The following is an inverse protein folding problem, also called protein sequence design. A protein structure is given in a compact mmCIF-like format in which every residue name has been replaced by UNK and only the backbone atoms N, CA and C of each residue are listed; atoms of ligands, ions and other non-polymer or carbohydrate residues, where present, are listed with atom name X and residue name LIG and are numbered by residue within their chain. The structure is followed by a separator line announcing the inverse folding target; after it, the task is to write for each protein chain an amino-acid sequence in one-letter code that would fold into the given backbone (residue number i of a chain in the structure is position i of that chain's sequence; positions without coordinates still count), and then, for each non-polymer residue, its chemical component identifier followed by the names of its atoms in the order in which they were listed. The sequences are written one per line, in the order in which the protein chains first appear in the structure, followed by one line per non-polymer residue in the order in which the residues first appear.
data_IF_713964874385
#
_entry.id   IF_713964874385
#
_cell.length_a   1.000
_cell.length_b   1.000
_cell.length_c   1.000
_cell.angle_alpha   90.00
_cell.angle_beta   90.00
_cell.angle_gamma   90.00
#
_symmetry.space_group_name_H-M   'P 1'
#
loop_
_entity.id
_entity.type
_entity.pdbx_description
1 polymer ?
#
# COMPACT_ATOMS: atom_id res chain seq x y z
N UNK A 1 0.33 -16.06 16.32
CA UNK A 1 -0.31 -15.15 16.88
C UNK A 1 -1.79 -15.34 17.07
N UNK A 2 -2.03 -14.73 18.04
CA UNK A 2 -3.51 -15.07 18.84
C UNK A 2 -4.57 -14.12 18.17
N UNK A 3 -5.98 -14.46 18.30
CA UNK A 3 -7.18 -13.90 17.50
C UNK A 3 -7.32 -12.51 17.78
N UNK A 4 -6.09 -11.93 19.31
CA UNK A 4 -6.46 -10.60 20.01
C UNK A 4 -5.34 -9.77 18.96
N UNK A 5 -4.01 -10.28 19.41
CA UNK A 5 -2.80 -9.51 18.28
C UNK A 5 -3.15 -9.25 17.09
N UNK A 6 -3.82 -10.05 16.26
CA UNK A 6 -4.61 -9.97 14.59
C UNK A 6 -5.44 -8.36 14.97
N UNK A 7 -6.22 -8.47 15.78
CA UNK A 7 -7.07 -7.25 15.76
C UNK A 7 -6.74 -6.06 16.22
N UNK A 8 -5.92 -5.69 16.88
CA UNK A 8 -4.92 -5.02 17.46
C UNK A 8 -4.36 -4.30 16.18
N UNK A 9 -3.69 -4.98 15.98
CA UNK A 9 -2.93 -4.97 14.41
C UNK A 9 -3.77 -4.09 13.06
N UNK A 10 -4.71 -4.46 13.41
CA UNK A 10 -5.92 -4.02 12.24
C UNK A 10 -6.66 -2.72 12.30
N UNK A 11 -6.65 -2.60 13.66
CA UNK A 11 -6.87 -0.91 14.92
C UNK A 11 -5.96 -0.11 14.14
N UNK A 12 -4.52 -0.57 14.87
CA UNK A 12 -3.53 0.39 14.54
C UNK A 12 -3.30 0.79 12.54
N UNK A 13 -3.98 -0.28 12.19
CA UNK A 13 -3.48 0.29 10.49
C UNK A 13 -4.34 0.98 9.89
N UNK A 14 -5.62 0.39 10.62
CA UNK A 14 -7.15 1.44 10.62
C UNK A 14 -6.91 2.52 10.67
N UNK A 15 -6.68 3.00 12.07
CA UNK A 15 -6.07 4.24 12.74
C UNK A 15 -5.29 5.40 11.91
N UNK A 16 -3.63 4.17 11.35
CA UNK A 16 -2.94 4.94 10.74
C UNK A 16 -3.42 5.72 9.70
N UNK A 17 -4.09 4.58 8.56
CA UNK A 17 -4.64 5.10 7.01
C UNK A 17 -6.07 6.00 7.45
N UNK A 18 -6.72 5.83 8.88
CA UNK A 18 -7.47 6.87 9.18
C UNK A 18 -9.09 6.85 8.44
N UNK A 19 -9.19 5.10 8.15
CA UNK A 19 -10.27 4.61 7.60
C UNK A 19 -11.01 3.57 8.73
N UNK A 20 -11.78 3.22 8.50
CA UNK A 20 -13.13 2.34 8.88
C UNK A 20 -13.01 0.98 9.22
N UNK A 21 -12.41 0.28 10.52
CA UNK A 21 -12.04 -0.95 10.20
C UNK A 21 -13.00 -2.27 9.49
N UNK A 22 -13.92 -1.61 9.09
CA UNK A 22 -15.30 -2.52 8.39
C UNK A 22 -14.77 -3.02 6.98
N UNK A 23 -13.49 -1.57 6.41
CA UNK A 23 -12.79 -1.84 5.07
C UNK A 23 -11.53 -2.76 5.12
N UNK A 24 -11.16 -2.98 5.93
CA UNK A 24 -9.84 -4.22 6.42
C UNK A 24 -10.80 -6.27 6.04
N UNK A 25 -9.99 -6.29 5.58
CA UNK A 25 -10.06 -7.79 5.26
C UNK A 25 -9.47 -8.98 4.91
N UNK A 26 -9.60 -9.83 5.36
CA UNK A 26 -8.18 -10.77 4.87
C UNK A 26 -8.46 -11.52 3.44
N UNK A 27 -7.17 -11.20 1.94
CA UNK A 27 -7.61 -11.43 1.02
C UNK A 27 -6.71 -13.03 1.05
N UNK A 28 -7.29 -14.44 0.88
CA UNK A 28 -6.99 -15.68 1.29
C UNK A 28 -5.64 -15.95 -0.01
N UNK A 29 -6.88 -15.22 -1.62
CA UNK A 29 -5.59 -15.33 -2.23
C UNK A 29 -4.59 -14.72 -2.84
N UNK A 30 -4.42 -13.59 -1.91
CA UNK A 30 -2.71 -12.88 -2.15
C UNK A 30 -2.27 -13.11 -0.54
N UNK A 31 -2.68 -13.61 0.08
CA UNK A 31 -2.65 -14.15 1.30
C UNK A 31 -1.79 -12.50 2.47
N UNK A 32 -2.95 -11.66 2.08
CA UNK A 32 -2.86 -10.46 2.58
C UNK A 32 -3.86 -9.89 3.24
N UNK A 33 -3.59 -8.47 4.29
CA UNK A 33 -4.52 -7.95 4.23
C UNK A 33 -5.08 -6.58 3.28
N UNK A 34 -6.32 -7.12 2.82
CA UNK A 34 -7.22 -6.33 1.71
C UNK A 34 -7.93 -4.85 2.67
N UNK A 35 -7.20 -3.97 1.78
CA UNK A 35 -8.33 -2.52 1.85
C UNK A 35 -9.71 -2.34 1.03
N UNK A 36 -10.38 -2.30 1.34
CA UNK A 36 -11.34 -2.30 -0.21
C UNK A 36 -12.03 -1.09 -0.23
N UNK A 37 -12.37 -0.20 -0.99
CA UNK A 37 -13.48 0.99 -1.15
C UNK A 37 -13.36 2.38 -0.19
N UNK A 38 -12.15 2.07 0.48
CA UNK A 38 -11.85 3.45 1.48
C UNK A 38 -11.45 4.54 1.11
N UNK A 39 -11.58 5.49 1.88
CA UNK A 39 -10.88 6.85 1.51
C UNK A 39 -9.56 6.93 2.31
N UNK A 40 -8.22 6.66 1.56
CA UNK A 40 -6.76 7.06 2.31
C UNK A 40 -6.90 8.28 2.47
N UNK A 41 -6.43 8.57 3.85
CA UNK A 41 -6.15 9.97 4.16
C UNK A 41 -4.62 10.21 4.79
N UNK A 42 -3.81 8.82 4.43
CA UNK A 42 -2.51 8.82 5.09
C UNK A 42 -1.83 7.50 4.78
N UNK A 43 -0.84 7.23 3.92
CA UNK A 43 -0.31 6.48 3.12
C UNK A 43 1.09 5.85 3.31
N UNK A 44 1.78 4.85 3.23
CA UNK A 44 3.29 4.91 3.25
C UNK A 44 3.65 3.34 2.28
N UNK A 45 4.31 3.62 1.36
CA UNK A 45 4.66 2.53 0.96
C UNK A 45 5.34 1.17 2.15
N UNK A 46 6.47 1.47 3.58
CA UNK A 46 6.52 1.05 4.39
C UNK A 46 6.07 -0.20 4.88
N UNK A 47 4.36 0.23 4.84
CA UNK A 47 3.39 -0.65 5.31
C UNK A 47 2.75 -1.97 4.47
N UNK A 48 3.59 -1.82 3.62
CA UNK A 48 3.38 -3.16 2.70
C UNK A 48 4.53 -4.19 3.48
N UNK A 49 5.42 -3.74 4.20
CA UNK A 49 6.50 -4.74 4.71
C UNK A 49 6.32 -5.18 6.26
N UNK A 50 5.35 -4.38 6.50
CA UNK A 50 5.06 -4.52 8.07
C UNK A 50 3.37 -5.56 8.12
N UNK A 51 2.57 -5.56 7.63
CA UNK A 51 1.11 -5.62 7.20
C UNK A 51 0.71 -6.57 5.78
N UNK A 52 1.61 -6.37 5.32
CA UNK A 52 1.40 -7.62 3.98
C UNK A 52 -0.07 -7.08 3.36
N UNK A 53 0.14 -6.04 2.56
CA UNK A 53 -0.93 -5.34 2.46
C UNK A 53 -1.56 -5.20 0.53
N UNK A 54 -2.64 -5.04 0.63
CA UNK A 54 -3.78 -5.12 -0.95
C UNK A 54 -4.66 -3.86 -0.70
N UNK A 55 -4.64 -2.80 -2.00
CA UNK A 55 -5.53 -2.30 -1.84
C UNK A 55 -6.51 -1.92 -3.10
N UNK A 56 -8.05 -2.27 -3.08
CA UNK A 56 -8.96 -2.00 -3.78
C UNK A 56 -10.07 -1.39 -3.99
N UNK A 57 -10.09 -0.50 -5.18
CA UNK A 57 -11.49 0.43 -5.49
C UNK A 57 -11.37 1.63 -4.53
N UNK A 58 -9.93 1.72 -3.60
CA UNK A 58 -9.79 2.69 -2.88
C UNK A 58 -9.22 4.26 -3.44
N UNK A 59 -9.52 5.32 -2.98
CA UNK A 59 -9.61 7.00 -2.91
C UNK A 59 -7.87 7.44 -2.13
N UNK A 60 -7.39 7.59 -2.71
CA UNK A 60 -6.07 8.17 -1.78
C UNK A 60 -6.37 9.96 -1.80
N UNK A 61 -6.41 10.27 -0.61
CA UNK A 61 -6.41 11.81 -0.46
C UNK A 61 -5.29 12.55 0.41
N UNK A 62 -4.24 11.77 0.63
CA UNK A 62 -2.70 12.06 0.61
C UNK A 62 -1.91 11.84 -0.16
N UNK A 63 -1.18 13.47 -0.24
CA UNK A 63 0.22 13.42 -0.59
C UNK A 63 1.39 12.19 -0.38
N UNK A 64 1.70 11.21 -1.49
CA UNK A 64 2.81 10.05 -0.72
C UNK A 64 3.89 10.89 -0.61
N UNK A 65 4.90 11.44 -0.40
CA UNK A 65 6.27 11.69 -0.51
C UNK A 65 7.10 11.12 0.32
N UNK A 66 7.57 10.01 -0.49
CA UNK A 66 8.51 8.90 0.45
C UNK A 66 10.15 9.90 0.38
N UNK A 67 10.18 10.37 1.35
CA UNK A 67 11.52 11.12 1.26
C UNK A 67 12.91 10.43 0.91
N UNK A 68 14.01 10.95 0.84
CA UNK A 68 15.34 10.29 0.45
C UNK A 68 15.98 9.34 1.83
N UNK A 69 16.14 8.54 1.34
CA UNK A 69 16.22 7.09 2.21
C UNK A 69 16.41 5.66 1.20
N UNK A 70 17.06 5.05 0.95
CA UNK A 70 17.21 3.75 0.53
C UNK A 70 16.16 2.58 1.47
N UNK A 71 15.00 2.36 0.71
CA UNK A 71 14.27 1.32 1.60
C UNK A 71 14.05 0.15 0.76
N UNK A 72 14.01 -0.57 1.23
CA UNK A 72 13.40 -2.51 0.31
C UNK A 72 11.86 -2.77 0.73
N UNK A 73 11.06 -3.21 -0.31
CA UNK A 73 10.02 -3.53 0.19
C UNK A 73 9.97 -5.08 -0.23
N UNK A 74 10.04 -5.96 0.42
CA UNK A 74 10.13 -7.58 0.34
C UNK A 74 9.15 -7.91 -0.36
N UNK A 75 7.25 -7.60 0.57
CA UNK A 75 6.47 -7.49 -0.03
C UNK A 75 5.84 -7.61 -1.49
N UNK A 76 4.75 -8.48 -1.88
CA UNK A 76 4.12 -7.83 -3.07
C UNK A 76 3.60 -6.71 -2.81
N UNK A 77 3.22 -5.74 -3.87
CA UNK A 77 2.80 -4.43 -3.75
C UNK A 77 1.36 -4.85 -4.64
N UNK A 78 0.19 -4.70 -4.25
CA UNK A 78 -1.08 -4.83 -4.92
C UNK A 78 -1.72 -3.40 -4.67
N UNK A 79 -1.97 -2.72 -5.46
CA UNK A 79 -2.94 -1.20 -5.56
C UNK A 79 -3.93 -1.69 -7.12
N UNK A 80 -5.25 -1.88 -6.94
CA UNK A 80 -5.69 -2.14 -7.40
C UNK A 80 -7.30 -1.56 -7.86
N UNK A 81 -7.83 -0.54 -9.08
CA UNK A 81 -8.97 0.24 -9.06
C UNK A 81 -8.88 1.21 -8.07
N UNK A 82 -7.54 2.07 -7.99
CA UNK A 82 -7.41 2.88 -6.98
C UNK A 82 -7.44 4.11 -7.67
N UNK A 83 -8.06 5.43 -6.98
CA UNK A 83 -7.93 7.10 -7.69
C UNK A 83 -6.76 7.10 -6.51
N UNK A 84 -5.59 8.07 -7.26
CA UNK A 84 -5.08 9.11 -6.22
C UNK A 84 -5.24 10.51 -6.41
N UNK A 85 -5.27 11.21 -5.35
CA UNK A 85 -6.54 12.64 -5.88
C UNK A 85 -4.81 13.51 -5.51
N UNK A 86 -3.51 13.08 -5.24
CA UNK A 86 -2.77 13.76 -4.68
C UNK A 86 -1.48 13.51 -5.59
N UNK A 87 -0.20 14.22 -4.90
CA UNK A 87 1.01 13.59 -5.40
C UNK A 87 1.31 12.45 -5.18
N UNK A 88 1.91 11.83 -5.80
CA UNK A 88 2.68 10.38 -5.67
C UNK A 88 4.51 9.79 -6.04
N UNK A 89 4.98 10.97 -5.39
CA UNK A 89 5.95 10.55 -5.50
C UNK A 89 6.93 9.87 -4.77
N UNK A 90 7.78 9.10 -5.37
CA UNK A 90 8.89 7.58 -4.46
C UNK A 90 9.94 7.91 -4.72
N UNK A 91 10.78 7.92 -4.16
CA UNK A 91 12.22 8.16 -4.64
C UNK A 91 13.07 6.61 -3.65
N UNK A 92 13.85 6.49 -4.36
CA UNK A 92 15.10 5.01 -3.77
C UNK A 92 14.18 3.84 -3.36
N UNK A 93 13.41 3.44 -3.73
CA UNK A 93 12.77 2.29 -3.16
C UNK A 93 13.12 1.39 -4.34
N UNK A 94 13.56 0.17 -3.16
CA UNK A 94 13.52 -1.55 -4.20
C UNK A 94 12.48 -2.25 -3.81
N UNK A 95 11.85 -2.77 -4.36
CA UNK A 95 10.94 -3.67 -5.08
C UNK A 95 11.31 -5.04 -4.98
N UNK A 96 11.41 -5.79 -3.95
CA UNK A 96 12.27 -7.40 -4.10
C UNK A 96 10.80 -8.01 -5.22
N UNK A 97 9.82 -7.80 -4.72
CA UNK A 97 8.99 -8.76 -5.41
C UNK A 97 7.57 -7.85 -6.42
N UNK A 98 6.99 -8.36 -6.76
CA UNK A 98 5.73 -7.97 -7.52
C UNK A 98 5.20 -6.93 -7.58
N UNK A 99 5.24 -6.09 -8.07
CA UNK A 99 4.13 -4.58 -8.24
C UNK A 99 3.65 -4.84 -9.40
N UNK A 100 1.99 -4.63 -8.58
CA UNK A 100 0.66 -4.32 -9.46
C UNK A 100 0.23 -3.32 -9.17
N UNK A 101 0.13 -2.41 -9.59
CA UNK A 101 -0.50 -0.61 -9.30
C UNK A 101 -1.10 -0.87 -10.93
N UNK A 102 -2.58 -1.55 -11.24
CA UNK A 102 -3.49 -1.82 -11.75
C UNK A 102 -4.70 -0.91 -11.83
N UNK A 103 -4.92 -0.52 -13.41
CA UNK A 103 -6.39 0.36 -13.69
C UNK A 103 -6.34 1.71 -12.71
N UNK A 104 -5.55 2.38 -11.89
CA UNK A 104 -5.25 3.44 -11.00
C UNK A 104 -6.03 4.51 -12.10
N UNK A 105 -6.18 5.40 -11.34
CA UNK A 105 -6.28 6.61 -11.74
C UNK A 105 -5.22 7.84 -11.33
N UNK A 106 -4.61 8.41 -11.69
CA UNK A 106 -3.67 9.84 -10.63
C UNK A 106 -4.49 10.98 -11.62
N UNK A 107 -4.58 12.32 -10.26
CA UNK A 107 -5.52 13.30 -11.13
C UNK A 107 -4.39 14.50 -10.86
N UNK A 108 -2.69 14.05 -10.16
CA UNK A 108 -1.77 15.29 -10.03
C UNK A 108 -0.94 14.38 -10.38
N UNK A 109 0.45 14.64 -10.03
CA UNK A 109 2.08 14.32 -10.61
C UNK A 109 1.89 12.80 -10.07
N UNK A 110 2.61 12.03 -10.68
CA UNK A 110 2.84 10.65 -10.48
C UNK A 110 4.77 10.69 -10.72
N UNK A 111 5.52 10.32 -10.08
CA UNK A 111 6.73 10.31 -10.10
C UNK A 111 7.31 9.28 -9.31
N UNK A 112 8.58 8.28 -10.29
CA UNK A 112 9.28 7.31 -9.65
C UNK A 112 10.44 7.75 -9.98
N UNK A 113 11.31 8.21 -9.06
CA UNK A 113 13.05 8.34 -9.37
C UNK A 113 13.74 7.47 -8.51
N UNK A 114 14.67 6.75 -9.23
CA UNK A 114 15.76 5.70 -8.65
C UNK A 114 15.29 4.47 -8.37
N UNK A 115 13.91 4.35 -8.23
CA UNK A 115 13.13 3.11 -7.80
C UNK A 115 13.88 1.72 -8.62
N UNK A 116 14.15 0.64 -8.09
CA UNK A 116 14.41 -0.21 -8.58
C UNK A 116 13.36 -1.59 -8.57
N UNK A 117 13.20 -2.41 -9.86
CA UNK A 117 11.84 -3.25 -9.98
C UNK A 117 12.51 -4.40 -9.88
N UNK A 118 12.66 -5.27 -9.27
CA UNK A 118 13.49 -6.82 -8.80
C UNK A 118 12.20 -7.83 -9.46
N UNK A 119 12.66 -8.25 -10.59
CA UNK A 119 12.02 -9.18 -11.40
C UNK A 119 11.88 -10.32 -10.51
N UNK A 120 10.80 -10.85 -9.37
CA UNK A 120 10.54 -11.98 -8.87
C UNK A 120 10.54 -13.12 -10.47
N UNK A 121 11.41 -13.61 -11.15
CA UNK A 121 11.54 -14.50 -12.18
C UNK A 121 11.74 -16.13 -11.55
N UNK A 122 10.95 -16.37 -10.68
CA UNK A 122 10.54 -17.92 -10.34
C UNK A 122 12.00 -18.59 -9.60
#
# INVERSE_FOLDING_TARGET
MTNTQINDKILELANYLKIDNKCVAHNARLQSIQINGAVIKNFSFKLFNEYKLSFFNCKFLCEINEAPGFFEIENPVYIYGCTFEENVISYNIKFKSNVVIAYCRFNKNFYFEANTFCNSSN
#
